data_IF_472167150670
#
_entry.id   IF_472167150670
#
_cell.length_a   1.000
_cell.length_b   1.000
_cell.length_c   1.000
_cell.angle_alpha   90.00
_cell.angle_beta   90.00
_cell.angle_gamma   90.00
#
_symmetry.space_group_name_H-M   'P 1'
#
loop_
_entity.id
_entity.type
_entity.pdbx_description
1 polymer ?
#
# COMPACT_ATOMS: atom_id res chain seq x y z
N UNK A 1 6.03 6.44 1.94
CA UNK A 1 4.68 5.60 2.80
C UNK A 1 3.81 6.33 2.23
N UNK A 2 2.64 4.87 1.56
CA UNK A 2 1.46 5.54 0.35
C UNK A 2 0.78 5.79 1.49
N UNK A 3 0.04 7.24 1.17
CA UNK A 3 -1.78 7.04 1.75
C UNK A 3 -2.43 7.32 0.42
N UNK A 4 -3.66 6.93 0.85
CA UNK A 4 -4.77 6.97 -0.02
C UNK A 4 -5.78 7.97 0.18
N UNK A 5 -5.99 9.37 -0.79
CA UNK A 5 -6.91 10.31 -0.45
C UNK A 5 -7.74 10.38 -1.62
N UNK A 6 -8.70 11.10 -1.65
CA UNK A 6 -9.82 11.00 -2.60
C UNK A 6 -9.70 12.57 -3.48
N UNK A 7 -9.46 12.37 -4.79
CA UNK A 7 -9.32 13.79 -5.41
C UNK A 7 -10.61 14.59 -5.18
N UNK A 8 -10.40 15.73 -5.04
CA UNK A 8 -11.17 16.80 -4.89
C UNK A 8 -12.19 17.20 -6.28
N UNK A 9 -11.66 17.20 -7.41
CA UNK A 9 -11.74 17.41 -8.51
C UNK A 9 -12.35 16.27 -9.50
N UNK A 10 -12.15 14.89 -9.53
CA UNK A 10 -12.84 14.48 -10.37
C UNK A 10 -13.55 13.04 -9.22
N UNK A 11 -13.14 13.22 -7.98
CA UNK A 11 -13.60 11.91 -7.23
C UNK A 11 -12.94 10.24 -7.43
N UNK A 12 -11.71 10.52 -7.91
CA UNK A 12 -10.92 9.18 -8.16
C UNK A 12 -9.78 9.22 -7.15
N UNK A 13 -9.55 7.86 -6.83
CA UNK A 13 -8.63 7.66 -5.16
C UNK A 13 -7.02 7.84 -6.21
N UNK A 14 -6.13 8.64 -5.42
CA UNK A 14 -4.47 9.10 -5.54
C UNK A 14 -3.74 8.55 -4.39
N UNK A 15 -3.07 8.15 -4.60
CA UNK A 15 -1.65 7.25 -3.81
C UNK A 15 -0.91 8.33 -3.81
N UNK A 16 -0.69 8.79 -2.54
CA UNK A 16 0.57 9.78 -1.89
C UNK A 16 2.21 9.31 -1.77
N UNK A 17 2.97 8.90 -2.42
CA UNK A 17 4.05 8.94 -1.30
C UNK A 17 4.81 9.94 -0.62
N UNK A 18 4.16 9.75 0.81
CA UNK A 18 4.99 10.64 1.56
C UNK A 18 5.95 10.29 2.68
N UNK A 19 6.63 11.30 2.46
CA UNK A 19 7.98 11.23 3.22
C UNK A 19 7.94 12.10 5.00
N UNK A 20 8.13 11.27 5.86
CA UNK A 20 8.16 12.21 7.22
C UNK A 20 9.42 12.13 7.97
N UNK A 21 10.18 13.11 8.86
CA UNK A 21 10.65 12.95 9.65
C UNK A 21 10.28 13.30 10.80
N UNK A 22 10.59 12.51 11.70
CA UNK A 22 10.32 11.89 13.36
C UNK A 22 11.13 12.55 13.52
N UNK A 23 10.74 13.17 15.09
CA UNK A 23 11.79 13.72 16.05
C UNK A 23 11.86 13.11 17.50
N UNK A 24 12.46 11.94 18.29
CA UNK A 24 12.26 11.19 19.06
C UNK A 24 13.05 12.13 20.17
N UNK A 25 12.37 12.80 21.26
CA UNK A 25 12.41 13.10 22.51
C UNK A 25 12.21 12.59 23.69
N UNK A 26 13.01 12.08 24.35
CA UNK A 26 13.25 11.34 25.78
C UNK A 26 13.14 12.39 26.89
N UNK A 27 11.98 12.74 27.51
CA UNK A 27 12.12 13.39 28.77
C UNK A 27 11.51 12.65 29.97
N UNK A 28 12.79 12.49 31.35
CA UNK A 28 11.94 12.10 31.92
C UNK A 28 11.44 10.34 32.02
N UNK A 29 12.24 9.77 31.52
CA UNK A 29 12.12 8.16 30.85
C UNK A 29 11.01 7.92 30.19
N UNK A 30 10.34 8.90 29.92
CA UNK A 30 9.41 8.73 28.21
C UNK A 30 9.47 8.85 27.25
N UNK A 31 9.84 8.09 26.41
CA UNK A 31 9.79 8.55 25.05
C UNK A 31 8.76 9.10 24.10
N UNK A 32 9.09 10.65 23.95
CA UNK A 32 8.11 10.61 22.99
C UNK A 32 8.14 10.85 21.82
N UNK A 33 7.51 11.14 20.41
CA UNK A 33 7.51 11.00 19.25
C UNK A 33 6.89 12.23 18.34
N UNK A 34 7.40 13.34 17.91
CA UNK A 34 6.44 14.26 17.13
C UNK A 34 7.27 14.14 15.86
N UNK A 35 6.02 14.51 14.90
CA UNK A 35 6.23 14.62 13.28
C UNK A 35 6.59 16.17 13.06
N UNK A 36 8.00 15.96 12.38
CA UNK A 36 8.69 17.59 12.20
C UNK A 36 7.93 17.90 11.27
N UNK A 37 8.12 17.42 10.32
CA UNK A 37 8.36 17.90 8.24
C UNK A 37 7.59 16.61 7.57
N UNK A 38 6.47 16.96 6.58
CA UNK A 38 5.84 15.83 6.14
C UNK A 38 5.78 16.37 4.84
N UNK A 39 6.39 15.78 3.96
CA UNK A 39 6.27 16.31 2.34
C UNK A 39 5.86 15.44 1.27
N UNK A 40 5.08 15.34 0.03
CA UNK A 40 4.32 14.59 -0.66
C UNK A 40 5.33 14.57 -1.89
N UNK A 41 6.09 13.45 -1.92
CA UNK A 41 7.50 13.22 -2.91
C UNK A 41 6.96 13.07 -4.28
N UNK A 42 5.63 12.23 -4.50
CA UNK A 42 4.94 11.63 -5.64
C UNK A 42 3.52 11.81 -5.36
N UNK A 43 2.77 11.20 -6.16
CA UNK A 43 1.25 10.83 -6.58
C UNK A 43 0.76 10.27 -7.88
N UNK A 44 0.58 8.74 -7.74
CA UNK A 44 0.15 8.35 -8.17
C UNK A 44 -1.26 7.30 -8.92
N UNK A 45 -2.05 7.74 -9.57
CA UNK A 45 -3.52 6.83 -9.51
C UNK A 45 -3.48 5.81 -8.69
N UNK A 46 -4.79 4.80 -8.43
CA UNK A 46 -4.29 3.21 -7.37
C UNK A 46 -4.33 2.75 -9.06
N UNK A 47 -4.61 3.17 -10.22
CA UNK A 47 -4.47 2.29 -11.02
C UNK A 47 -2.41 1.89 -11.77
N UNK A 48 -2.54 3.19 -11.75
CA UNK A 48 -0.64 3.04 -12.08
C UNK A 48 -0.32 2.14 -10.96
N UNK A 49 -0.51 2.52 -9.72
CA UNK A 49 0.40 2.06 -8.55
C UNK A 49 0.13 0.97 -8.70
N UNK A 50 -0.90 0.22 -8.96
CA UNK A 50 -1.29 -1.40 -8.99
C UNK A 50 -0.80 -2.19 -9.63
N UNK A 51 -0.43 -1.47 -11.34
CA UNK A 51 0.31 -1.89 -12.38
C UNK A 51 1.30 -1.63 -12.34
N UNK A 52 2.16 -1.04 -11.58
CA UNK A 52 3.34 -1.04 -11.22
C UNK A 52 3.82 -1.84 -10.13
N UNK A 53 3.02 -2.18 -9.84
CA UNK A 53 3.15 -3.45 -8.24
C UNK A 53 3.39 -5.22 -9.00
N UNK A 54 2.24 -4.90 -9.80
CA UNK A 54 2.03 -6.23 -10.70
C UNK A 54 3.09 -6.45 -11.49
N UNK A 55 3.71 -5.39 -12.12
CA UNK A 55 4.74 -5.59 -13.03
C UNK A 55 5.94 -5.89 -12.33
N UNK A 56 6.51 -5.56 -11.10
CA UNK A 56 7.38 -6.02 -10.40
C UNK A 56 7.36 -7.32 -9.34
N UNK A 57 6.23 -7.91 -8.94
CA UNK A 57 5.75 -8.54 -8.60
C UNK A 57 5.06 -10.25 -9.10
N UNK A 58 4.95 -10.01 -10.07
CA UNK A 58 5.05 -10.77 -10.89
C UNK A 58 5.73 -12.64 -10.67
N UNK A 59 7.18 -11.82 -10.51
CA UNK A 59 7.80 -12.98 -10.29
C UNK A 59 7.80 -13.39 -8.59
N UNK A 60 7.68 -12.98 -7.86
CA UNK A 60 7.22 -13.25 -6.56
C UNK A 60 6.24 -13.57 -5.65
N UNK A 61 4.94 -13.56 -6.67
CA UNK A 61 3.62 -13.48 -6.69
C UNK A 61 3.43 -15.55 -7.09
N UNK A 62 2.94 -16.14 -5.99
CA UNK A 62 2.76 -17.52 -6.27
C UNK A 62 1.20 -17.97 -6.19
N UNK A 63 0.67 -19.24 -6.67
CA UNK A 63 -0.25 -19.23 -6.84
C UNK A 63 -1.06 -19.67 -5.04
N UNK A 64 -2.07 -19.33 -4.84
CA UNK A 64 -2.66 -19.62 -3.26
C UNK A 64 -1.85 -18.69 -2.33
N UNK A 65 -0.94 -17.66 -2.70
CA UNK A 65 -0.38 -16.89 -1.37
C UNK A 65 -2.01 -16.13 -0.68
N UNK A 66 -1.78 -15.66 0.60
CA UNK A 66 -2.60 -15.41 1.23
C UNK A 66 -2.70 -13.73 1.23
N UNK A 67 -3.70 -13.28 1.87
CA UNK A 67 -3.65 -11.74 1.69
C UNK A 67 -3.25 -11.31 2.46
N UNK A 68 -2.90 -11.79 3.52
CA UNK A 68 -1.89 -11.52 4.55
C UNK A 68 -0.48 -11.33 4.42
N UNK A 69 -0.39 -12.35 3.69
CA UNK A 69 1.29 -12.73 2.82
C UNK A 69 1.82 -11.05 1.90
N UNK A 70 0.31 -10.98 1.15
CA UNK A 70 0.68 -10.03 -0.02
C UNK A 70 0.61 -8.63 0.90
N UNK A 71 -0.55 -8.57 1.98
CA UNK A 71 0.03 -7.44 2.82
C UNK A 71 1.12 -7.12 3.63
N UNK A 72 1.72 -7.80 3.23
CA UNK A 72 2.71 -7.86 4.33
C UNK A 72 3.59 -7.65 3.25
N UNK A 73 3.93 -7.94 1.81
CA UNK A 73 4.66 -7.49 0.73
C UNK A 73 4.50 -5.82 0.84
N UNK A 74 3.56 -5.71 0.24
CA UNK A 74 2.78 -4.04 -0.10
C UNK A 74 3.30 -3.29 1.02
N UNK A 75 3.25 -3.75 2.50
CA UNK A 75 3.51 -2.93 3.28
C UNK A 75 5.20 -2.65 3.73
N UNK A 76 6.14 -4.15 3.18
CA UNK A 76 7.55 -4.10 3.20
C UNK A 76 8.49 -3.55 1.93
N UNK A 77 7.84 -3.37 1.38
CA UNK A 77 8.54 -3.38 -0.30
C UNK A 77 7.50 -1.35 -0.63
N UNK A 78 6.45 -1.26 -0.58
CA UNK A 78 5.69 0.14 -0.83
C UNK A 78 5.45 0.79 -0.04
N UNK A 79 5.76 0.25 1.58
CA UNK A 79 4.95 1.03 2.38
C UNK A 79 3.44 1.80 2.45
N UNK A 80 3.10 0.38 2.02
CA UNK A 80 1.43 0.56 1.87
C UNK A 80 0.77 0.94 3.23
N UNK A 81 0.18 1.45 3.75
CA UNK A 81 -0.60 1.76 4.75
C UNK A 81 -1.03 0.44 5.47
N UNK A 82 -1.92 -0.53 6.07
CA UNK A 82 -2.37 -1.54 5.75
C UNK A 82 -4.16 -1.24 5.93
N UNK A 83 -4.46 -0.46 5.94
CA UNK A 83 -5.73 0.45 5.98
C UNK A 83 -6.61 0.32 4.31
N UNK A 84 -5.23 0.62 3.24
CA UNK A 84 -5.43 0.64 2.10
C UNK A 84 -5.14 -0.44 1.14
N UNK A 85 -4.99 -1.54 1.86
CA UNK A 85 -3.99 -2.76 1.35
C UNK A 85 -5.34 -3.25 0.81
N UNK A 86 -6.36 -3.64 1.24
CA UNK A 86 -7.37 -4.05 0.97
C UNK A 86 -8.45 -3.55 -0.37
N UNK A 87 -8.14 -2.15 -0.65
CA UNK A 87 -8.65 -1.94 -1.71
C UNK A 87 -8.01 -2.08 -2.63
N UNK A 88 -6.67 -1.51 -2.82
CA UNK A 88 -5.68 -1.99 -3.50
C UNK A 88 -5.22 -3.43 -4.32
N UNK A 89 -5.47 -4.41 -3.01
CA UNK A 89 -5.54 -5.86 -3.79
C UNK A 89 -6.77 -6.07 -4.81
N UNK A 90 -8.28 -5.53 -4.07
CA UNK A 90 -9.52 -5.70 -4.89
C UNK A 90 -9.15 -5.40 -6.97
N UNK A 91 -8.03 -3.82 -6.85
CA UNK A 91 -7.57 -3.66 -7.58
C UNK A 91 -6.79 -4.77 -8.64
N UNK A 92 -5.65 -4.88 -7.81
CA UNK A 92 -4.85 -6.12 -8.62
C UNK A 92 -5.15 -7.26 -8.84
N UNK A 93 -6.29 -7.65 -8.27
CA UNK A 93 -6.84 -8.80 -8.65
C UNK A 93 -7.65 -8.93 -9.87
N UNK A 94 -7.89 -8.02 -10.34
CA UNK A 94 -8.60 -7.43 -11.68
C UNK A 94 -7.09 -7.65 -12.65
N UNK A 95 -6.15 -6.79 -11.96
CA UNK A 95 -5.13 -6.42 -13.54
C UNK A 95 -4.24 -7.69 -13.84
N UNK A 96 -4.42 -8.73 -12.54
CA UNK A 96 -3.34 -9.82 -12.59
C UNK A 96 -4.33 -11.17 -12.76
N UNK A 97 -5.47 -11.03 -13.24
CA UNK A 97 -6.75 -12.21 -13.17
C UNK A 97 -6.86 -12.86 -11.99
N UNK A 98 -7.00 -12.68 -11.19
CA UNK A 98 -6.53 -13.61 -9.83
C UNK A 98 -8.25 -13.47 -9.19
N UNK A 99 -8.63 -14.72 -8.17
CA UNK A 99 -9.74 -15.11 -7.62
C UNK A 99 -9.55 -15.40 -6.73
N UNK A 100 -10.23 -14.69 -5.50
CA UNK A 100 -10.52 -15.43 -4.02
C UNK A 100 -11.12 -15.91 -3.35
N UNK A 101 -11.20 -17.50 -3.24
CA UNK A 101 -12.60 -18.09 -3.12
C UNK A 101 -13.06 -18.23 -1.80
N UNK A 102 -12.64 -18.60 -0.62
CA UNK A 102 -12.13 -18.90 0.46
C UNK A 102 -11.70 -16.97 1.49
N UNK A 103 -11.81 -16.17 0.56
CA UNK A 103 -11.07 -14.41 1.28
C UNK A 103 -9.61 -14.84 2.01
N UNK A 104 -9.15 -15.98 1.61
CA UNK A 104 -7.74 -16.13 2.87
C UNK A 104 -6.60 -16.13 1.39
N UNK A 105 -6.75 -16.56 0.21
CA UNK A 105 -5.89 -17.19 -0.97
C UNK A 105 -5.99 -16.49 -2.30
N UNK A 106 -5.37 -15.88 -2.63
CA UNK A 106 -5.07 -15.44 -4.51
C UNK A 106 -4.76 -16.29 -5.02
N UNK A 107 -5.52 -16.64 -5.90
CA UNK A 107 -5.53 -17.83 -7.08
C UNK A 107 -5.05 -17.52 -8.36
N UNK A 108 -4.23 -17.75 -9.03
CA UNK A 108 -4.47 -17.24 -10.73
C UNK A 108 -5.54 -17.79 -11.50
N UNK A 109 -6.28 -17.54 -12.32
CA UNK A 109 -7.12 -17.76 -13.19
C UNK A 109 -6.19 -19.25 -14.34
#
# INVERSE_FOLDING_TARGET
MYIKTTCTKCGNADFHDIHWWIIGEIKKDQTTARVDEMEVCDSVSEEELASQIVCELRGFMYNGITVDEFCRILKKYYGVASKYCCDLIQRMKKELDMYCPDRQHLYYV
#
